data_IF_714172697401
#
_entry.id   IF_714172697401
#
_cell.length_a   1.000
_cell.length_b   1.000
_cell.length_c   1.000
_cell.angle_alpha   90.00
_cell.angle_beta   90.00
_cell.angle_gamma   90.00
#
_symmetry.space_group_name_H-M   'P 1'
#
loop_
_entity.id
_entity.type
_entity.pdbx_description
1 polymer ?
#
# COMPACT_ATOMS: atom_id res chain seq x y z
N UNK A 1 13.95 22.63 7.98
CA UNK A 1 15.33 21.66 7.97
C UNK A 1 14.43 20.19 7.98
N UNK A 2 14.44 20.22 6.87
CA UNK A 2 14.16 19.45 5.53
C UNK A 2 15.04 18.30 5.50
N UNK A 3 14.67 16.97 7.02
CA UNK A 3 15.50 15.77 6.68
C UNK A 3 15.62 15.02 5.15
N UNK A 4 16.10 15.05 4.51
CA UNK A 4 16.83 14.34 3.22
C UNK A 4 16.49 13.02 4.07
N UNK A 5 15.20 12.03 3.51
CA UNK A 5 15.19 10.67 3.82
C UNK A 5 15.58 10.14 2.73
N UNK A 6 16.95 9.42 2.46
CA UNK A 6 17.79 9.36 1.95
C UNK A 6 17.19 7.32 1.29
N UNK A 7 16.27 7.89 0.22
CA UNK A 7 16.19 6.39 -0.37
C UNK A 7 17.15 5.41 -1.00
N UNK A 8 17.92 5.18 -0.51
CA UNK A 8 19.51 4.32 -0.78
C UNK A 8 19.12 3.17 -0.82
N UNK A 9 18.85 2.55 -1.72
CA UNK A 9 19.49 1.51 -2.74
C UNK A 9 18.56 0.21 -2.10
N UNK A 10 17.41 -0.08 -1.80
CA UNK A 10 17.18 -1.65 -2.52
C UNK A 10 16.73 -2.03 -3.26
N UNK A 11 17.22 -3.27 -3.27
CA UNK A 11 18.09 -4.25 -4.27
C UNK A 11 16.52 -4.80 -4.45
N UNK A 12 15.41 -4.95 -5.84
CA UNK A 12 14.69 -5.69 -6.48
C UNK A 12 14.72 -6.99 -6.36
N UNK A 13 14.38 -8.41 -5.56
CA UNK A 13 14.38 -9.56 -5.76
C UNK A 13 13.39 -10.19 -6.29
N UNK A 14 13.54 -10.70 -7.65
CA UNK A 14 12.54 -11.38 -8.49
C UNK A 14 11.98 -12.46 -7.00
N UNK A 15 10.64 -13.07 -7.51
CA UNK A 15 10.00 -14.27 -6.83
C UNK A 15 10.27 -15.26 -8.10
N UNK A 16 11.58 -15.74 -7.92
CA UNK A 16 11.85 -16.89 -9.13
C UNK A 16 10.86 -17.99 -8.74
N UNK A 17 9.38 -18.46 -9.71
CA UNK A 17 9.03 -19.87 -9.41
C UNK A 17 10.12 -20.74 -10.07
N UNK A 18 10.61 -21.29 -9.05
CA UNK A 18 11.60 -22.74 -9.16
C UNK A 18 10.63 -23.61 -9.01
N UNK A 19 9.84 -24.02 -10.43
CA UNK A 19 9.81 -25.37 -10.67
C UNK A 19 10.98 -26.39 -11.20
N UNK A 20 11.26 -27.21 -9.43
CA UNK A 20 12.20 -28.21 -9.35
C UNK A 20 11.52 -29.47 -10.14
N UNK A 21 12.40 -29.55 -11.56
CA UNK A 21 12.42 -30.93 -12.11
C UNK A 21 13.45 -31.63 -11.70
N UNK A 22 13.49 -32.58 -10.94
CA UNK A 22 14.50 -33.60 -10.32
C UNK A 22 14.58 -34.90 -11.90
N UNK A 23 15.34 -35.02 -12.58
CA UNK A 23 15.89 -35.79 -13.31
C UNK A 23 17.05 -36.39 -12.65
N UNK A 24 17.10 -37.96 -12.80
CA UNK A 24 18.10 -38.30 -11.75
C UNK A 24 19.20 -39.01 -12.80
N UNK A 25 20.67 -39.03 -12.09
CA UNK A 25 21.58 -38.92 -12.37
C UNK A 25 22.05 -40.71 -12.74
N UNK A 26 22.62 -41.04 -13.87
CA UNK A 26 22.74 -42.34 -13.89
C UNK A 26 24.39 -42.18 -14.76
N UNK A 27 25.22 -42.68 -14.08
CA UNK A 27 26.61 -42.97 -14.58
C UNK A 27 26.92 -43.83 -15.68
N UNK A 28 27.63 -43.14 -16.63
CA UNK A 28 27.88 -43.86 -17.63
C UNK A 28 29.27 -43.66 -18.17
N UNK A 29 30.12 -44.50 -18.56
CA UNK A 29 31.74 -44.42 -18.63
C UNK A 29 31.96 -42.92 -19.83
N UNK A 30 33.48 -42.72 -19.42
CA UNK A 30 34.01 -41.98 -20.63
C UNK A 30 34.78 -42.74 -21.95
N UNK A 31 33.85 -42.25 -23.07
CA UNK A 31 34.95 -42.52 -24.00
C UNK A 31 36.11 -41.59 -24.65
N UNK A 32 37.36 -42.34 -25.19
CA UNK A 32 38.42 -41.33 -25.81
C UNK A 32 38.45 -40.14 -26.25
N UNK A 33 39.27 -39.04 -26.52
CA UNK A 33 39.11 -38.50 -26.93
C UNK A 33 39.26 -37.84 -28.56
N UNK A 34 38.11 -37.23 -28.69
CA UNK A 34 37.97 -36.96 -30.53
C UNK A 34 38.32 -35.52 -30.53
N UNK A 35 39.49 -35.86 -31.89
CA UNK A 35 39.19 -34.42 -32.10
C UNK A 35 38.94 -32.97 -32.30
N UNK A 36 39.86 -31.54 -32.11
CA UNK A 36 38.82 -30.85 -31.69
C UNK A 36 37.71 -30.46 -33.11
N UNK A 37 36.77 -30.87 -33.10
CA UNK A 37 35.95 -30.24 -34.00
C UNK A 37 35.40 -28.55 -33.68
N UNK A 38 35.23 -27.85 -34.71
CA UNK A 38 35.34 -26.78 -34.50
C UNK A 38 33.81 -26.32 -33.83
N UNK A 39 33.69 -25.73 -32.81
CA UNK A 39 32.42 -25.86 -31.74
C UNK A 39 31.64 -24.83 -32.53
N UNK A 40 30.48 -25.95 -32.97
CA UNK A 40 29.64 -24.70 -33.64
C UNK A 40 29.11 -24.08 -32.60
N UNK A 41 29.13 -22.58 -32.76
CA UNK A 41 28.35 -22.09 -32.13
C UNK A 41 26.71 -22.48 -31.63
N UNK A 42 26.94 -22.83 -30.54
CA UNK A 42 25.58 -23.21 -30.13
C UNK A 42 24.54 -21.82 -30.15
N UNK A 43 23.92 -21.40 -31.07
CA UNK A 43 22.82 -20.15 -31.00
C UNK A 43 22.08 -20.36 -29.71
N UNK A 44 22.34 -19.51 -28.61
CA UNK A 44 21.66 -19.35 -27.37
C UNK A 44 20.21 -19.04 -27.93
N UNK A 45 19.33 -19.95 -26.78
CA UNK A 45 18.11 -19.65 -27.15
C UNK A 45 17.73 -18.33 -26.22
N UNK A 46 16.23 -17.84 -26.77
CA UNK A 46 15.99 -17.16 -25.96
C UNK A 46 14.96 -17.19 -24.51
N UNK A 47 15.40 -19.15 -23.90
CA UNK A 47 15.10 -18.77 -22.14
C UNK A 47 16.26 -18.33 -21.74
N UNK A 48 17.22 -19.74 -22.68
CA UNK A 48 18.60 -19.20 -21.86
C UNK A 48 18.96 -17.81 -21.82
N UNK A 49 19.27 -17.15 -22.62
CA UNK A 49 19.55 -15.53 -22.37
C UNK A 49 18.42 -14.85 -21.37
N UNK A 50 17.02 -15.24 -21.13
CA UNK A 50 16.44 -14.72 -20.07
C UNK A 50 16.78 -15.07 -18.93
N UNK A 51 16.92 -16.41 -18.90
CA UNK A 51 17.47 -16.88 -17.80
C UNK A 51 19.25 -16.30 -17.11
N UNK A 52 19.97 -15.85 -18.36
CA UNK A 52 21.15 -15.41 -17.55
C UNK A 52 20.71 -13.92 -17.70
N UNK A 53 19.79 -13.15 -18.14
CA UNK A 53 19.33 -11.85 -17.83
C UNK A 53 19.00 -12.07 -16.21
N UNK A 54 18.22 -13.22 -15.61
CA UNK A 54 17.09 -13.07 -14.04
C UNK A 54 18.48 -13.01 -13.15
N UNK A 55 19.70 -14.26 -13.77
CA UNK A 55 20.91 -14.41 -12.74
C UNK A 55 21.78 -13.47 -12.63
N UNK A 56 21.55 -12.15 -13.47
CA UNK A 56 22.61 -11.17 -13.47
C UNK A 56 21.33 -10.04 -12.70
N UNK A 57 21.08 -10.34 -12.93
CA UNK A 57 20.08 -9.21 -11.76
C UNK A 57 20.05 -9.52 -10.36
N UNK A 58 19.56 -10.78 -10.09
CA UNK A 58 19.51 -11.51 -8.79
C UNK A 58 20.72 -11.56 -8.04
N UNK A 59 22.01 -12.16 -8.54
CA UNK A 59 23.23 -12.65 -7.81
C UNK A 59 23.86 -11.29 -7.09
N UNK A 60 24.62 -11.95 -6.02
CA UNK A 60 25.81 -10.97 -5.74
C UNK A 60 26.85 -10.64 -6.99
N UNK A 61 26.83 -9.45 -6.53
CA UNK A 61 27.86 -8.82 -7.88
C UNK A 61 27.29 -8.42 -9.32
N UNK A 62 26.01 -7.86 -9.11
CA UNK A 62 24.91 -7.22 -10.27
C UNK A 62 26.00 -6.95 -11.81
N UNK A 63 25.35 -7.46 -12.52
CA UNK A 63 26.23 -6.86 -13.82
C UNK A 63 25.27 -6.12 -14.67
N UNK A 64 25.01 -5.17 -14.45
CA UNK A 64 23.03 -4.73 -15.10
C UNK A 64 23.74 -4.16 -16.38
N UNK A 65 24.81 -4.20 -17.02
CA UNK A 65 24.75 -4.13 -18.28
C UNK A 65 24.85 -5.85 -19.34
N UNK A 66 25.21 -6.75 -18.54
CA UNK A 66 25.19 -7.88 -19.19
C UNK A 66 23.61 -8.38 -18.90
N UNK A 67 23.33 -8.25 -18.22
CA UNK A 67 21.83 -8.33 -17.72
C UNK A 67 20.83 -7.61 -19.23
N UNK A 68 21.26 -6.30 -18.96
CA UNK A 68 20.17 -5.46 -20.17
C UNK A 68 20.51 -6.26 -21.64
N UNK A 69 22.03 -6.61 -21.85
CA UNK A 69 21.85 -7.32 -23.39
C UNK A 69 21.69 -8.44 -23.19
N UNK A 70 21.42 -9.36 -22.21
CA UNK A 70 20.91 -10.90 -22.16
C UNK A 70 19.34 -10.25 -22.45
N UNK A 71 18.90 -9.52 -21.96
CA UNK A 71 17.02 -9.41 -21.72
C UNK A 71 16.83 -8.79 -22.96
N UNK A 72 17.59 -7.94 -23.67
CA UNK A 72 17.11 -7.47 -24.85
C UNK A 72 17.21 -8.83 -25.64
N UNK A 73 18.49 -9.14 -26.10
CA UNK A 73 18.47 -10.54 -26.46
C UNK A 73 17.53 -11.77 -26.72
N UNK A 74 16.60 -12.31 -25.41
CA UNK A 74 15.69 -12.89 -25.09
C UNK A 74 14.98 -12.37 -25.88
N UNK A 75 14.42 -11.28 -25.31
CA UNK A 75 13.56 -10.39 -26.00
C UNK A 75 13.12 -10.22 -27.48
N UNK A 76 14.53 -10.17 -28.22
CA UNK A 76 14.80 -10.01 -29.73
C UNK A 76 14.37 -11.75 -30.29
N UNK A 77 13.97 -12.32 -29.35
CA UNK A 77 14.37 -14.16 -29.73
C UNK A 77 12.87 -14.60 -29.57
N UNK A 78 12.45 -13.64 -28.45
CA UNK A 78 11.27 -14.18 -27.82
C UNK A 78 10.42 -12.75 -27.96
N UNK A 79 9.88 -11.82 -28.98
CA UNK A 79 8.75 -10.58 -28.70
C UNK A 79 7.85 -10.95 -28.16
N UNK A 80 6.94 -12.01 -28.10
CA UNK A 80 5.72 -12.00 -27.38
C UNK A 80 5.89 -12.52 -25.98
N UNK A 81 7.13 -12.49 -25.35
CA UNK A 81 7.09 -13.06 -23.90
C UNK A 81 7.02 -12.04 -22.73
N UNK A 82 6.42 -12.01 -22.26
CA UNK A 82 5.91 -11.49 -21.29
C UNK A 82 6.45 -11.31 -20.27
N UNK A 83 7.72 -12.56 -19.90
CA UNK A 83 7.96 -12.44 -18.54
C UNK A 83 9.75 -11.89 -19.47
N UNK A 84 10.53 -12.26 -20.64
CA UNK A 84 11.26 -11.29 -21.40
C UNK A 84 11.31 -9.95 -20.99
N UNK A 85 9.99 -9.07 -21.82
CA UNK A 85 9.58 -7.91 -21.31
C UNK A 85 9.83 -7.70 -19.88
N UNK A 86 9.30 -7.89 -18.80
CA UNK A 86 9.28 -7.73 -17.60
C UNK A 86 10.80 -7.85 -17.17
N UNK A 87 11.50 -8.43 -17.80
CA UNK A 87 13.03 -8.54 -17.44
C UNK A 87 13.62 -7.62 -17.56
N UNK A 88 13.50 -7.33 -19.26
CA UNK A 88 14.03 -6.37 -19.84
C UNK A 88 13.78 -4.61 -19.59
N UNK A 89 12.37 -4.27 -19.07
CA UNK A 89 11.98 -3.50 -17.84
C UNK A 89 12.55 -3.41 -16.71
N UNK A 90 13.19 -4.68 -15.99
CA UNK A 90 13.64 -4.51 -14.90
C UNK A 90 15.22 -3.84 -15.02
N UNK A 91 15.79 -4.21 -16.33
CA UNK A 91 17.02 -3.86 -16.62
C UNK A 91 16.90 -2.62 -16.78
N UNK A 92 15.98 -1.93 -17.50
CA UNK A 92 16.31 -0.91 -17.79
C UNK A 92 15.87 0.32 -16.73
N UNK A 93 14.99 -0.26 -15.35
CA UNK A 93 15.09 0.36 -14.55
C UNK A 93 16.15 0.43 -13.62
N UNK A 94 17.16 -0.77 -13.45
CA UNK A 94 18.48 -0.48 -12.92
C UNK A 94 19.32 0.26 -13.58
N UNK A 95 19.33 0.96 -14.55
CA UNK A 95 20.06 1.81 -15.66
C UNK A 95 19.58 3.02 -15.73
N UNK A 96 18.07 3.28 -14.47
CA UNK A 96 17.54 4.55 -14.36
C UNK A 96 16.68 4.80 -15.76
N UNK A 97 16.88 4.14 -16.40
CA UNK A 97 15.76 4.29 -17.97
C UNK A 97 14.26 4.10 -18.12
N UNK A 98 14.22 5.02 -17.09
CA UNK A 98 12.39 5.29 -16.16
C UNK A 98 11.51 4.75 -17.51
N UNK A 99 11.77 6.00 -18.58
CA UNK A 99 10.82 6.03 -20.08
C UNK A 99 10.61 4.55 -20.26
N UNK A 100 11.77 3.91 -20.72
CA UNK A 100 11.86 2.17 -21.36
C UNK A 100 11.00 1.60 -20.23
N UNK A 101 11.60 1.05 -19.18
CA UNK A 101 11.22 0.21 -18.17
C UNK A 101 9.28 0.90 -18.14
N UNK A 102 9.28 1.98 -18.11
CA UNK A 102 7.56 2.15 -18.19
C UNK A 102 6.56 1.71 -19.06
N UNK A 103 7.52 1.78 -20.84
CA UNK A 103 6.91 1.29 -21.54
C UNK A 103 6.59 0.11 -21.87
N UNK A 104 7.98 -1.08 -21.04
CA UNK A 104 7.81 -2.85 -20.83
C UNK A 104 6.79 -2.90 -19.96
N UNK A 105 6.60 -2.17 -18.74
CA UNK A 105 5.68 -2.86 -18.03
C UNK A 105 3.92 -2.75 -18.28
N UNK A 106 4.16 -1.15 -19.10
CA UNK A 106 2.71 -1.13 -19.37
C UNK A 106 2.34 -1.94 -20.94
N UNK A 107 3.06 -2.33 -21.22
CA UNK A 107 2.81 -3.22 -22.47
C UNK A 107 2.41 -4.73 -21.77
N UNK A 108 2.94 -5.33 -20.86
CA UNK A 108 2.51 -6.16 -19.96
C UNK A 108 0.72 -6.37 -19.23
N UNK A 109 0.66 -4.89 -18.94
CA UNK A 109 -0.22 -4.81 -18.22
C UNK A 109 -1.11 -4.38 -19.64
N UNK A 110 -1.38 -4.38 -20.52
CA UNK A 110 -2.09 -4.09 -21.58
C UNK A 110 -2.39 -4.95 -21.95
N UNK A 111 -1.55 -6.15 -21.95
CA UNK A 111 -1.98 -7.75 -22.45
C UNK A 111 -3.14 -8.57 -21.30
N UNK A 112 -4.31 -8.35 -21.73
CA UNK A 112 -5.29 -9.07 -21.18
C UNK A 112 -5.51 -10.59 -21.15
N UNK A 113 -4.76 -10.62 -21.86
CA UNK A 113 -5.04 -12.59 -21.80
C UNK A 113 -3.65 -13.07 -20.96
N UNK A 114 -2.65 -12.48 -20.56
CA UNK A 114 -1.62 -12.67 -19.73
C UNK A 114 -2.18 -12.87 -18.10
N UNK A 115 -1.88 -13.63 -17.42
CA UNK A 115 -2.46 -14.03 -15.76
C UNK A 115 -2.33 -13.36 -15.29
N UNK A 116 -3.51 -12.71 -14.65
CA UNK A 116 -4.02 -11.60 -13.64
C UNK A 116 -2.65 -11.24 -12.47
N UNK A 117 -1.86 -11.93 -12.05
CA UNK A 117 -0.59 -12.14 -11.27
C UNK A 117 0.54 -11.71 -12.08
N UNK A 118 1.14 -12.32 -13.40
CA UNK A 118 1.68 -11.52 -14.21
C UNK A 118 1.69 -10.19 -14.44
N UNK A 119 0.53 -9.84 -14.86
CA UNK A 119 -0.28 -8.24 -14.98
C UNK A 119 -0.33 -7.31 -13.48
N UNK A 120 -0.36 -7.72 -12.42
CA UNK A 120 -0.08 -7.34 -10.93
C UNK A 120 1.88 -7.37 -10.76
N UNK A 121 2.43 -7.94 -11.23
CA UNK A 121 3.85 -8.14 -10.98
C UNK A 121 4.08 -7.01 -12.01
N UNK A 122 3.43 -6.88 -13.16
CA UNK A 122 4.06 -5.43 -14.08
C UNK A 122 3.76 -4.50 -13.31
N UNK A 123 2.37 -4.18 -12.76
CA UNK A 123 1.96 -3.06 -12.21
C UNK A 123 3.03 -2.90 -10.94
N UNK A 124 3.30 -3.76 -9.86
CA UNK A 124 4.04 -3.59 -8.72
C UNK A 124 5.79 -2.60 -9.56
N UNK A 125 5.97 -3.33 -10.62
CA UNK A 125 7.66 -3.12 -11.47
C UNK A 125 7.26 -1.26 -11.55
N UNK A 126 6.19 -1.23 -12.26
CA UNK A 126 6.06 -0.13 -12.82
C UNK A 126 5.54 0.82 -11.25
N UNK A 127 4.87 0.83 -10.52
CA UNK A 127 5.03 1.16 -9.49
C UNK A 127 6.26 1.72 -8.50
N UNK A 128 7.16 0.80 -8.80
CA UNK A 128 8.53 1.39 -8.10
C UNK A 128 9.21 2.48 -9.02
N UNK A 129 9.11 1.84 -10.34
CA UNK A 129 9.46 3.27 -11.34
C UNK A 129 8.93 4.20 -10.89
N UNK A 130 7.51 4.69 -10.66
CA UNK A 130 6.87 6.41 -10.06
C UNK A 130 7.56 6.18 -8.54
N UNK A 131 7.86 5.68 -7.61
CA UNK A 131 8.49 5.44 -6.67
C UNK A 131 9.99 6.70 -6.95
N UNK A 132 10.62 5.86 -8.07
CA UNK A 132 12.05 6.45 -7.98
C UNK A 132 12.11 7.91 -8.90
N UNK A 133 10.59 8.16 -9.42
CA UNK A 133 10.43 9.36 -9.90
C UNK A 133 9.67 10.53 -8.88
N UNK A 134 9.67 10.61 -7.44
CA UNK A 134 8.56 10.80 -6.85
C UNK A 134 7.79 10.76 -6.83
N UNK A 135 6.68 10.63 -7.93
CA UNK A 135 5.15 10.38 -8.04
C UNK A 135 4.35 9.39 -7.44
N UNK A 136 4.13 9.68 -5.76
CA UNK A 136 3.91 8.39 -4.98
C UNK A 136 2.55 8.56 -4.88
N UNK A 137 1.51 9.45 -5.39
CA UNK A 137 0.08 9.43 -5.33
C UNK A 137 -0.16 8.37 -6.97
N UNK A 138 0.53 8.68 -7.98
CA UNK A 138 0.29 7.86 -9.05
C UNK A 138 1.17 6.32 -8.66
N UNK A 139 1.94 5.76 -7.87
CA UNK A 139 2.76 4.77 -7.37
C UNK A 139 1.47 4.22 -6.82
N UNK A 140 1.00 4.85 -5.55
CA UNK A 140 0.02 4.19 -4.41
C UNK A 140 -1.42 3.67 -5.78
N UNK A 141 -1.51 4.33 -6.61
CA UNK A 141 -2.90 4.19 -7.34
C UNK A 141 -2.60 3.18 -8.24
N UNK A 142 -1.40 3.06 -9.07
CA UNK A 142 -0.90 1.97 -9.37
C UNK A 142 -0.53 0.47 -8.67
N UNK A 143 -0.13 0.22 -7.15
CA UNK A 143 -0.11 -0.83 -6.72
C UNK A 143 -1.73 -1.05 -5.91
N UNK A 144 -2.37 -0.11 -6.10
CA UNK A 144 -3.71 -0.83 -5.93
C UNK A 144 -4.72 -1.54 -6.72
N UNK A 145 -4.16 -1.21 -8.17
CA UNK A 145 -4.84 -1.43 -9.50
C UNK A 145 -3.73 -3.02 -9.36
N UNK A 146 -2.90 -3.26 -8.54
CA UNK A 146 -2.11 -4.48 -8.68
C UNK A 146 -2.87 -5.53 -7.65
N UNK A 147 -3.11 -5.25 -6.59
CA UNK A 147 -3.65 -5.43 -5.58
C UNK A 147 -5.18 -5.96 -6.22
N UNK A 148 -5.59 -5.15 -7.14
CA UNK A 148 -7.07 -5.51 -7.69
C UNK A 148 -7.14 -6.80 -8.48
N UNK A 149 -5.85 -6.84 -9.32
CA UNK A 149 -5.60 -7.95 -10.14
C UNK A 149 -5.39 -9.14 -9.62
N UNK A 150 -4.29 -8.97 -8.18
CA UNK A 150 -3.79 -10.30 -7.62
C UNK A 150 -3.54 -9.87 -6.04
N UNK A 151 -4.81 -9.92 -4.94
CA UNK A 151 -4.81 -9.75 -3.61
C UNK A 151 -3.94 -10.20 -2.71
N UNK A 152 -3.59 -10.95 -3.81
CA UNK A 152 -2.27 -11.90 -2.93
C UNK A 152 -0.86 -11.44 -3.10
N UNK A 153 -0.48 -10.35 -4.20
CA UNK A 153 0.75 -9.97 -4.46
C UNK A 153 1.67 -9.41 -2.93
N UNK A 154 2.16 -10.02 -2.09
CA UNK A 154 2.93 -9.61 -1.43
C UNK A 154 4.38 -8.46 -1.23
N UNK A 155 4.88 -8.03 -2.66
CA UNK A 155 5.49 -7.16 -3.20
C UNK A 155 4.32 -6.09 -3.27
N UNK A 156 3.66 -6.13 -3.71
CA UNK A 156 2.37 -4.78 -3.49
C UNK A 156 2.17 -4.27 -2.33
N UNK A 157 2.18 -5.61 -1.12
CA UNK A 157 1.42 -4.98 -0.01
C UNK A 157 2.40 -4.10 0.31
N UNK A 158 4.14 -5.03 0.48
CA UNK A 158 5.58 -4.17 1.00
C UNK A 158 5.35 -2.70 0.74
N UNK A 159 5.03 -2.91 -0.71
CA UNK A 159 5.22 -0.99 -1.03
C UNK A 159 4.66 -0.33 -0.99
N UNK A 160 3.17 -0.50 -1.14
CA UNK A 160 2.07 0.49 -0.04
C UNK A 160 2.36 0.65 1.52
N UNK A 161 3.27 -0.31 2.83
CA UNK A 161 3.50 -0.50 3.71
C UNK A 161 4.35 0.96 3.78
N UNK A 162 5.53 0.92 2.51
CA UNK A 162 6.24 1.65 2.56
C UNK A 162 5.75 3.34 2.47
N UNK A 163 5.22 3.14 1.45
CA UNK A 163 4.42 4.86 0.79
C UNK A 163 3.43 5.16 2.26
N UNK A 164 2.68 4.61 2.67
CA UNK A 164 1.94 4.81 4.30
C UNK A 164 2.80 5.23 5.20
N UNK A 165 3.98 4.60 5.46
CA UNK A 165 4.53 5.13 6.54
C UNK A 165 5.83 6.10 6.04
N UNK A 166 6.52 6.09 4.85
CA UNK A 166 7.32 7.75 4.66
C UNK A 166 6.81 8.45 4.24
N UNK A 167 5.79 8.52 3.33
CA UNK A 167 5.12 9.37 2.41
C UNK A 167 4.21 9.97 3.27
N UNK A 168 3.36 9.22 3.74
CA UNK A 168 2.30 9.69 4.17
C UNK A 168 1.74 9.67 5.74
N UNK A 169 2.82 9.27 6.05
CA UNK A 169 2.51 8.88 7.69
C UNK A 169 1.14 8.38 8.40
N UNK A 170 1.01 7.22 7.88
CA UNK A 170 -0.22 6.87 7.93
C UNK A 170 0.35 5.31 8.50
N UNK A 171 1.15 5.33 9.88
CA UNK A 171 1.16 4.18 10.67
C UNK A 171 0.74 3.13 10.62
N UNK A 172 -0.70 3.42 11.22
CA UNK A 172 -1.53 2.48 11.13
C UNK A 172 -1.62 1.43 10.24
N UNK A 173 -2.03 2.21 8.44
CA UNK A 173 -2.34 1.27 7.45
C UNK A 173 -0.84 0.70 6.94
N UNK A 174 0.56 1.26 7.63
CA UNK A 174 1.80 0.62 7.06
C UNK A 174 1.73 -0.53 7.52
N UNK A 175 1.28 -0.82 8.97
CA UNK A 175 1.18 -2.13 9.92
C UNK A 175 0.67 -2.76 9.21
N UNK A 176 -0.82 -2.58 8.74
CA UNK A 176 -1.35 -3.49 8.48
C UNK A 176 -1.00 -4.22 7.01
N UNK A 177 -0.26 -3.33 5.95
CA UNK A 177 -0.11 -3.52 4.81
C UNK A 177 1.43 -4.65 5.19
N UNK A 178 2.18 -4.33 5.89
CA UNK A 178 3.90 -4.92 6.02
C UNK A 178 3.32 -6.34 6.62
N UNK A 179 2.31 -6.57 7.53
CA UNK A 179 1.83 -7.78 8.08
C UNK A 179 1.25 -8.65 6.84
N UNK A 180 0.32 -8.00 5.97
CA UNK A 180 -0.20 -8.91 4.78
C UNK A 180 1.01 -9.00 4.16
N UNK A 181 1.76 -8.43 3.26
CA UNK A 181 3.31 -8.45 2.87
C UNK A 181 4.03 -9.86 3.52
N UNK A 182 4.35 -9.38 4.95
CA UNK A 182 4.95 -11.03 5.46
C UNK A 182 3.88 -12.28 5.55
N UNK A 183 3.06 -11.91 5.96
CA UNK A 183 2.01 -13.53 5.86
C UNK A 183 2.28 -13.78 4.63
N UNK A 184 1.99 -13.17 3.15
CA UNK A 184 2.10 -13.68 1.85
C UNK A 184 3.24 -14.18 1.31
N UNK A 185 4.24 -13.92 2.27
CA UNK A 185 5.69 -13.64 1.06
C UNK A 185 5.65 -15.51 1.94
N UNK A 186 6.94 -15.95 0.63
CA UNK A 186 7.55 -16.66 0.95
C UNK A 186 8.23 -17.06 2.51
N UNK A 187 8.55 -18.21 3.25
CA UNK A 187 8.93 -18.08 4.35
C UNK A 187 10.25 -18.33 4.05
N UNK A 188 11.39 -17.40 4.86
CA UNK A 188 12.18 -17.39 5.26
C UNK A 188 13.06 -15.98 4.18
N UNK A 189 11.82 -15.36 3.21
CA UNK A 189 12.07 -13.98 3.11
C UNK A 189 12.82 -12.77 3.58
N UNK A 190 14.08 -12.68 3.33
CA UNK A 190 15.29 -11.61 4.63
C UNK A 190 14.31 -10.55 4.70
N UNK A 191 13.42 -9.91 4.22
CA UNK A 191 13.04 -8.62 3.44
C UNK A 191 11.27 -8.68 4.64
N UNK A 192 10.66 -10.21 4.55
CA UNK A 192 9.81 -10.01 5.53
C UNK A 192 9.91 -10.37 7.04
N UNK A 193 11.38 -11.39 7.15
CA UNK A 193 11.61 -11.39 8.33
C UNK A 193 12.32 -9.89 9.55
N UNK A 194 13.02 -8.90 8.56
CA UNK A 194 13.30 -7.59 8.77
C UNK A 194 11.66 -6.90 9.35
N UNK A 195 10.26 -6.90 7.97
CA UNK A 195 9.54 -6.36 8.35
C UNK A 195 8.72 -6.72 10.29
N UNK A 196 8.99 -8.53 10.32
CA UNK A 196 8.37 -9.53 11.23
C UNK A 196 9.01 -8.63 12.37
N UNK A 197 10.46 -8.89 12.35
CA UNK A 197 11.50 -8.84 13.78
C UNK A 197 11.48 -7.15 14.14
N UNK A 198 11.54 -6.38 13.31
CA UNK A 198 11.96 -4.95 13.83
C UNK A 198 11.29 -3.74 12.94
N UNK A 199 10.64 -3.89 12.11
CA UNK A 199 9.87 -2.41 11.46
C UNK A 199 8.62 -2.28 12.05
N UNK A 200 7.40 -3.78 12.06
CA UNK A 200 6.45 -3.58 12.34
C UNK A 200 6.40 -3.20 14.19
N UNK A 201 6.88 -4.04 14.95
CA UNK A 201 7.00 -3.87 16.22
C UNK A 201 7.58 -2.75 16.46
N UNK A 202 8.44 -1.55 15.79
CA UNK A 202 8.54 0.14 15.86
C UNK A 202 7.57 0.41 15.99
N UNK A 203 6.79 0.34 14.61
CA UNK A 203 5.57 1.59 14.30
C UNK A 203 5.00 1.01 15.17
N UNK A 204 4.61 0.07 15.88
CA UNK A 204 4.38 -0.52 16.93
C UNK A 204 4.26 0.54 18.21
N UNK A 205 5.23 0.23 18.61
CA UNK A 205 6.05 1.15 19.46
C UNK A 205 6.09 2.46 19.92
N UNK A 206 6.29 2.93 18.27
CA UNK A 206 5.96 4.53 18.31
C UNK A 206 4.07 4.97 18.41
N UNK A 207 3.09 4.17 17.92
CA UNK A 207 1.84 4.38 18.10
C UNK A 207 1.55 4.21 19.63
N UNK A 208 2.01 3.30 20.24
CA UNK A 208 1.95 2.93 21.81
C UNK A 208 2.54 4.39 22.53
N UNK A 209 3.80 4.73 22.33
CA UNK A 209 3.94 6.02 22.82
C UNK A 209 3.17 7.31 22.43
N UNK A 210 2.27 7.60 21.06
CA UNK A 210 1.62 8.43 20.54
C UNK A 210 0.09 8.12 21.43
N UNK A 211 -0.22 7.01 21.60
CA UNK A 211 -1.08 6.93 22.54
C UNK A 211 -1.06 7.45 23.97
N UNK A 212 -0.17 7.12 24.79
CA UNK A 212 0.12 7.23 25.99
C UNK A 212 -0.07 8.29 26.57
N UNK A 213 1.08 9.30 25.09
CA UNK A 213 1.00 11.09 25.53
C UNK A 213 -0.59 11.95 24.84
N UNK A 214 -1.41 10.85 25.19
CA UNK A 214 -2.66 11.63 24.77
C UNK A 214 -3.07 12.67 25.90
N UNK A 215 -3.79 13.65 26.13
CA UNK A 215 -4.23 14.06 27.40
C UNK A 215 -5.30 13.64 27.96
N UNK A 216 -5.07 13.22 29.45
CA UNK A 216 -5.74 12.53 30.10
C UNK A 216 -5.49 10.65 30.09
N UNK A 217 -4.63 10.63 29.33
CA UNK A 217 -4.21 9.16 29.09
C UNK A 217 -3.65 8.27 30.95
N UNK A 218 -2.71 9.32 31.41
CA UNK A 218 -2.52 8.92 32.88
C UNK A 218 -3.50 8.88 33.92
N UNK A 219 -4.58 9.65 33.45
CA UNK A 219 -5.62 9.99 35.11
C UNK A 219 -7.20 9.37 34.29
N UNK A 220 -6.54 8.03 33.41
CA UNK A 220 -7.54 6.99 32.81
C UNK A 220 -8.46 6.38 34.09
N UNK A 221 -10.08 6.98 34.18
CA UNK A 221 -10.71 5.76 34.59
C UNK A 221 -11.82 5.36 33.35
N UNK A 222 -11.59 4.18 33.44
CA UNK A 222 -12.42 3.64 32.38
C UNK A 222 -14.01 3.32 33.13
N UNK A 223 -14.40 2.78 34.78
CA UNK A 223 -14.85 2.87 35.13
C UNK A 223 -16.40 3.81 35.38
N UNK A 224 -15.48 4.70 35.24
CA UNK A 224 -16.17 6.35 35.25
C UNK A 224 -17.19 6.65 34.04
N UNK A 225 -16.12 6.40 32.81
CA UNK A 225 -16.59 6.43 31.30
C UNK A 225 -17.75 5.55 31.34
N UNK A 226 -17.66 4.28 31.55
CA UNK A 226 -18.37 3.56 30.90
C UNK A 226 -19.71 3.55 32.22
N UNK A 227 -19.67 4.71 33.08
CA UNK A 227 -21.27 5.01 34.38
C UNK A 227 -21.65 5.85 33.05
N UNK A 228 -20.54 6.69 32.68
CA UNK A 228 -21.68 8.51 31.96
C UNK A 228 -21.99 7.86 30.12
N UNK A 229 -21.58 6.97 30.15
CA UNK A 229 -21.75 6.37 28.58
C UNK A 229 -23.15 5.81 28.35
N UNK A 230 -23.52 5.10 30.64
CA UNK A 230 -24.60 4.62 30.35
C UNK A 230 -25.62 5.62 30.55
N UNK A 231 -25.46 6.19 31.10
CA UNK A 231 -26.06 7.79 31.44
C UNK A 231 -26.88 8.24 29.98
N UNK A 232 -25.65 8.70 29.39
CA UNK A 232 -25.76 9.12 28.20
C UNK A 232 -26.64 8.92 27.50
N UNK A 233 -26.62 7.50 27.20
CA UNK A 233 -27.29 6.40 26.53
C UNK A 233 -28.97 6.46 26.86
N UNK A 234 -29.32 6.35 28.15
CA UNK A 234 -29.85 6.57 29.14
C UNK A 234 -31.10 8.20 28.84
N UNK A 235 -29.96 9.26 28.29
CA UNK A 235 -30.34 10.50 27.85
C UNK A 235 -31.38 10.72 26.54
N UNK A 236 -30.26 9.59 25.88
CA UNK A 236 -30.54 9.89 24.28
C UNK A 236 -31.85 9.23 24.03
N UNK A 237 -32.31 8.15 24.69
CA UNK A 237 -33.53 7.30 24.59
C UNK A 237 -34.89 8.18 25.31
N UNK A 238 -34.40 8.99 26.28
CA UNK A 238 -35.41 9.95 26.61
C UNK A 238 -35.46 11.37 25.76
N UNK A 239 -34.61 11.57 24.47
CA UNK A 239 -34.46 12.84 23.37
C UNK A 239 -33.68 13.53 24.09
N UNK A 240 -33.08 13.67 25.09
CA UNK A 240 -32.62 14.42 25.50
C UNK A 240 -30.95 15.06 25.56
N UNK A 241 -30.81 15.14 24.23
CA UNK A 241 -29.28 15.03 23.25
C UNK A 241 -28.50 16.00 23.62
N UNK A 242 -28.96 17.35 24.13
CA UNK A 242 -27.68 18.12 24.63
C UNK A 242 -27.28 17.41 25.83
N UNK A 243 -27.67 16.91 26.76
CA UNK A 243 -27.83 16.36 28.34
C UNK A 243 -26.79 15.45 28.17
N UNK A 244 -27.19 14.00 26.50
CA UNK A 244 -26.68 12.83 26.37
C UNK A 244 -25.20 13.33 25.89
N UNK A 245 -24.89 14.59 24.84
CA UNK A 245 -23.44 14.81 24.54
C UNK A 245 -22.42 15.71 25.75
N UNK A 246 -23.30 15.74 26.58
CA UNK A 246 -21.98 16.47 28.18
C UNK A 246 -21.66 15.05 28.21
N UNK A 247 -22.67 14.30 28.50
CA UNK A 247 -21.98 13.14 29.42
C UNK A 247 -20.73 12.24 28.45
N UNK A 248 -21.13 11.59 27.23
CA UNK A 248 -20.19 12.04 26.20
C UNK A 248 -19.00 12.47 26.12
N UNK A 249 -18.89 13.69 26.24
CA UNK A 249 -17.41 14.53 26.42
C UNK A 249 -17.11 14.45 27.73
N UNK A 250 -17.84 14.38 29.16
CA UNK A 250 -17.61 13.79 30.15
C UNK A 250 -16.81 12.04 30.01
N UNK A 251 -17.41 11.35 29.62
CA UNK A 251 -16.85 10.02 29.63
C UNK A 251 -15.37 10.15 28.91
N UNK A 252 -14.86 11.19 27.67
CA UNK A 252 -13.85 10.99 27.01
C UNK A 252 -12.88 11.83 27.81
N UNK A 253 -13.86 12.43 28.40
CA UNK A 253 -12.48 13.30 29.81
C UNK A 253 -12.43 12.22 30.42
N UNK A 254 -12.69 11.51 31.38
CA UNK A 254 -12.53 10.51 32.15
C UNK A 254 -11.76 9.20 31.48
N UNK A 255 -12.17 9.00 30.17
CA UNK A 255 -11.56 7.67 29.27
C UNK A 255 -10.81 8.27 28.23
N UNK A 256 -10.06 8.82 27.37
CA UNK A 256 -9.91 9.24 26.24
C UNK A 256 -9.17 7.83 25.30
N UNK A 257 -9.55 6.85 25.72
CA UNK A 257 -9.08 5.66 24.96
C UNK A 257 -10.65 5.20 24.77
N UNK A 258 -11.63 5.59 25.06
CA UNK A 258 -13.62 5.77 24.86
C UNK A 258 -13.79 4.98 23.58
N UNK A 259 -13.80 4.43 22.67
CA UNK A 259 -14.16 4.62 21.51
C UNK A 259 -15.68 4.61 21.36
N UNK A 260 -16.50 3.94 22.68
CA UNK A 260 -18.07 4.68 22.04
C UNK A 260 -19.00 5.90 22.77
N UNK A 261 -17.67 6.55 23.52
CA UNK A 261 -17.80 7.63 23.83
C UNK A 261 -17.38 8.91 22.62
N UNK A 262 -16.22 8.70 21.55
CA UNK A 262 -16.22 9.17 20.81
C UNK A 262 -16.55 9.19 19.73
N UNK A 263 -17.41 8.23 19.38
CA UNK A 263 -17.90 7.56 17.91
C UNK A 263 -19.23 8.44 18.33
N UNK A 264 -19.96 8.37 19.48
CA UNK A 264 -21.53 8.47 19.34
C UNK A 264 -21.49 10.23 19.91
N UNK A 265 -20.12 10.68 20.37
CA UNK A 265 -20.23 12.47 20.45
C UNK A 265 -20.57 12.89 19.28
N UNK A 266 -19.43 12.21 18.24
CA UNK A 266 -19.07 13.05 16.76
C UNK A 266 -20.53 12.82 15.91
N UNK A 267 -21.13 11.75 16.23
CA UNK A 267 -22.36 11.43 15.51
C UNK A 267 -23.35 12.73 16.10
N UNK A 268 -23.60 12.72 16.88
CA UNK A 268 -24.96 13.19 17.56
C UNK A 268 -24.53 14.70 17.72
N UNK A 269 -23.38 15.47 18.05
CA UNK A 269 -22.86 16.97 17.34
C UNK A 269 -23.07 17.11 16.46
N UNK A 270 -22.74 16.20 15.22
CA UNK A 270 -22.83 16.31 13.97
C UNK A 270 -24.23 16.69 13.12
N UNK A 271 -24.72 15.88 14.10
CA UNK A 271 -26.67 16.16 13.94
C UNK A 271 -27.36 17.41 14.28
N UNK A 272 -26.77 17.89 15.34
CA UNK A 272 -27.63 18.82 16.13
C UNK A 272 -26.74 19.84 16.35
N UNK A 273 -25.65 20.04 16.26
CA UNK A 273 -25.15 21.19 16.35
C UNK A 273 -24.25 21.82 14.67
N UNK A 274 -24.81 22.58 14.13
CA UNK A 274 -24.19 23.02 12.78
C UNK A 274 -23.34 24.17 12.67
N UNK A 275 -22.88 24.54 13.95
CA UNK A 275 -22.24 25.91 13.90
C UNK A 275 -20.66 25.61 13.93
N UNK A 276 -19.83 26.38 13.72
CA UNK A 276 -18.67 26.16 12.83
C UNK A 276 -17.65 25.60 14.33
N UNK A 277 -18.18 25.96 15.37
CA UNK A 277 -17.80 25.36 16.85
C UNK A 277 -18.34 23.86 16.67
N UNK A 278 -19.59 23.56 16.76
CA UNK A 278 -20.01 22.43 16.43
C UNK A 278 -18.99 20.90 15.46
N UNK A 279 -19.19 21.48 14.21
CA UNK A 279 -18.27 20.70 13.22
C UNK A 279 -17.16 20.67 13.57
N UNK A 280 -16.07 21.98 14.43
CA UNK A 280 -15.18 21.31 14.90
C UNK A 280 -14.85 20.16 15.54
N UNK A 281 -15.85 20.28 16.86
CA UNK A 281 -16.04 19.27 18.21
C UNK A 281 -16.58 17.91 17.39
N UNK A 282 -17.11 17.66 16.18
CA UNK A 282 -17.45 16.35 15.99
C UNK A 282 -16.42 16.07 14.98
N UNK A 283 -15.75 17.26 14.49
CA UNK A 283 -14.37 16.30 13.66
C UNK A 283 -13.17 15.61 14.53
N UNK A 284 -13.00 16.88 16.10
CA UNK A 284 -12.36 16.06 16.53
C UNK A 284 -12.76 14.89 17.28
N UNK A 285 -13.64 14.84 17.71
CA UNK A 285 -14.23 13.34 18.22
C UNK A 285 -14.60 12.39 17.40
N UNK A 286 -14.76 12.71 15.69
CA UNK A 286 -14.31 11.58 14.78
C UNK A 286 -12.98 10.99 14.59
N UNK A 287 -12.11 11.92 14.85
CA UNK A 287 -10.32 11.59 14.88
C UNK A 287 -10.29 10.90 15.74
N UNK A 288 -10.45 10.86 17.02
CA UNK A 288 -10.50 10.35 18.28
C UNK A 288 -10.71 8.98 17.87
N UNK A 289 -12.23 8.70 17.37
CA UNK A 289 -12.47 7.24 17.15
C UNK A 289 -11.61 6.67 15.83
N UNK A 290 -11.66 7.62 14.89
CA UNK A 290 -10.47 7.01 13.79
C UNK A 290 -9.32 6.34 14.31
N UNK A 291 -8.37 7.50 15.29
CA UNK A 291 -7.57 6.90 15.78
C UNK A 291 -7.61 5.52 16.90
N UNK A 292 -8.91 5.54 17.12
CA UNK A 292 -8.91 4.49 18.19
C UNK A 292 -9.07 3.43 17.46
N UNK A 293 -9.86 3.31 16.62
CA UNK A 293 -10.45 2.46 15.70
C UNK A 293 -10.06 2.35 14.10
N UNK A 294 -8.83 2.32 13.27
CA UNK A 294 -8.60 3.11 12.55
C UNK A 294 -9.26 2.39 11.00
N UNK A 295 -9.48 0.48 11.38
CA UNK A 295 -9.98 0.21 10.25
C UNK A 295 -11.86 0.09 10.33
N UNK A 296 -12.50 0.92 10.82
CA UNK A 296 -13.71 1.18 11.19
C UNK A 296 -13.95 2.61 9.45
N UNK A 297 -14.43 2.32 8.69
CA UNK A 297 -14.53 3.16 7.62
C UNK A 297 -15.65 4.44 7.58
N UNK A 298 -16.66 3.40 8.42
CA UNK A 298 -17.72 4.44 8.48
C UNK A 298 -17.32 5.33 9.17
N UNK A 299 -16.57 5.46 10.29
CA UNK A 299 -16.22 6.74 11.04
C UNK A 299 -15.05 8.05 10.17
N UNK A 300 -14.41 7.52 9.17
CA UNK A 300 -14.08 8.11 8.52
C UNK A 300 -15.11 8.80 7.26
N UNK A 301 -15.78 7.82 6.92
CA UNK A 301 -16.84 8.26 6.03
C UNK A 301 -17.75 9.85 6.66
N UNK A 302 -18.18 9.28 7.77
CA UNK A 302 -18.89 9.92 8.72
C UNK A 302 -18.38 12.07 8.73
N UNK A 303 -16.74 11.85 9.19
CA UNK A 303 -16.11 12.29 8.95
C UNK A 303 -16.07 13.68 7.80
N UNK A 304 -15.96 12.52 6.82
CA UNK A 304 -15.48 13.38 5.72
C UNK A 304 -16.75 14.29 5.26
N UNK A 305 -17.61 13.33 5.15
CA UNK A 305 -18.82 14.02 4.72
C UNK A 305 -19.39 15.22 5.25
N UNK A 306 -19.31 15.11 6.79
CA UNK A 306 -19.16 16.60 8.07
C UNK A 306 -18.16 17.79 7.87
N UNK A 307 -17.04 17.27 6.73
CA UNK A 307 -15.89 18.35 6.10
C UNK A 307 -16.97 18.54 4.84
N UNK A 308 -16.94 17.78 4.41
CA UNK A 308 -17.45 17.80 2.61
C UNK A 308 -18.15 19.16 2.92
N UNK A 309 -20.03 18.70 3.55
CA UNK A 309 -20.70 19.45 3.73
C UNK A 309 -20.45 21.01 4.26
N UNK A 310 -19.67 20.91 4.80
CA UNK A 310 -19.36 22.59 5.73
C UNK A 310 -18.23 23.09 4.46
N UNK A 311 -18.06 22.91 3.01
CA UNK A 311 -16.92 23.09 2.43
C UNK A 311 -15.34 22.95 2.67
N UNK A 312 -15.16 22.19 4.24
CA UNK A 312 -13.79 22.03 4.06
C UNK A 312 -13.39 21.20 3.68
N UNK A 313 -12.74 20.71 2.15
CA UNK A 313 -12.83 19.89 0.89
C UNK A 313 -11.45 19.61 1.38
N UNK A 314 -10.46 20.03 1.79
CA UNK A 314 -9.25 19.65 2.18
C UNK A 314 -9.18 18.67 3.25
N UNK A 315 -9.39 19.33 4.12
CA UNK A 315 -9.72 18.28 4.84
C UNK A 315 -10.54 17.30 4.85
N UNK A 316 -11.57 16.85 4.10
CA UNK A 316 -12.45 15.97 3.61
C UNK A 316 -11.52 14.89 2.86
N UNK A 317 -10.59 15.74 1.59
CA UNK A 317 -9.30 14.94 0.94
C UNK A 317 -8.71 14.10 2.05
N UNK A 318 -8.12 14.68 2.67
CA UNK A 318 -6.97 14.31 3.75
C UNK A 318 -7.53 13.04 4.89
N UNK A 319 -8.69 13.38 5.30
CA UNK A 319 -9.93 12.20 6.19
C UNK A 319 -9.76 11.15 4.78
N UNK A 320 -10.60 11.29 3.70
CA UNK A 320 -10.68 10.23 3.31
C UNK A 320 -9.16 9.56 2.32
N UNK A 321 -8.10 10.35 2.06
CA UNK A 321 -6.57 9.56 1.94
C UNK A 321 -6.33 8.20 3.00
N UNK A 322 -6.80 8.62 4.15
CA UNK A 322 -6.34 7.79 5.80
C UNK A 322 -7.29 6.23 5.10
N UNK A 323 -8.34 6.74 5.08
CA UNK A 323 -9.74 6.49 4.48
C UNK A 323 -9.50 4.63 3.93
N UNK A 324 -8.53 5.02 2.36
CA UNK A 324 -8.49 4.84 1.20
C UNK A 324 -7.08 3.76 1.78
N UNK A 325 -6.15 3.85 2.57
CA UNK A 325 -5.18 3.42 2.47
C UNK A 325 -5.19 1.94 3.44
N UNK A 326 -6.60 2.12 3.87
CA UNK A 326 -7.10 0.64 4.92
C UNK A 326 -8.04 -0.20 3.97
N UNK A 327 -8.78 0.87 3.07
CA UNK A 327 -10.04 0.10 2.13
C UNK A 327 -10.24 0.29 0.77
N UNK A 328 -8.88 0.19 -0.13
CA UNK A 328 -8.81 1.30 -1.50
C UNK A 328 -9.68 1.14 -2.13
N UNK A 329 -10.39 -0.27 -2.29
CA UNK A 329 -12.02 -0.66 -3.18
C UNK A 329 -13.67 -0.17 -2.40
N UNK A 330 -13.25 0.54 -0.93
CA UNK A 330 -14.17 1.32 -0.93
C UNK A 330 -15.26 2.23 -1.55
N UNK A 331 -15.89 1.70 -2.69
CA UNK A 331 -17.15 2.67 -3.44
C UNK A 331 -17.55 3.74 -2.97
N UNK A 332 -17.92 3.85 -1.67
CA UNK A 332 -18.48 4.75 -1.18
C UNK A 332 -17.55 6.18 -0.78
N UNK A 333 -16.45 5.64 -0.30
CA UNK A 333 -15.07 6.46 0.03
C UNK A 333 -14.71 6.90 -1.23
N UNK A 334 -13.92 6.11 -2.05
CA UNK A 334 -13.34 6.22 -3.19
C UNK A 334 -14.78 7.48 -3.92
N UNK A 335 -15.63 7.52 -4.41
CA UNK A 335 -17.01 8.23 -4.67
C UNK A 335 -16.94 9.95 -3.94
N UNK A 336 -16.86 9.65 -2.61
CA UNK A 336 -16.62 10.97 -1.59
C UNK A 336 -15.03 11.64 -2.24
N UNK A 337 -14.18 10.76 -2.32
CA UNK A 337 -13.26 11.03 -2.27
C UNK A 337 -12.71 11.81 -3.84
N UNK A 338 -13.29 11.34 -4.72
CA UNK A 338 -13.35 12.11 -6.04
C UNK A 338 -14.12 13.35 -6.01
N UNK A 339 -15.09 13.07 -5.45
CA UNK A 339 -16.13 14.91 -5.58
C UNK A 339 -15.18 15.60 -4.71
N UNK A 340 -14.53 15.25 -3.15
CA UNK A 340 -13.95 16.28 -2.16
C UNK A 340 -12.50 16.59 -3.19
N UNK A 341 -11.95 15.88 -4.09
CA UNK A 341 -10.41 16.48 -5.10
C UNK A 341 -11.02 17.35 -5.97
N UNK A 342 -12.18 16.92 -6.63
CA UNK A 342 -12.79 17.89 -7.74
C UNK A 342 -12.79 19.61 -6.79
N UNK A 343 -13.66 19.78 -5.33
CA UNK A 343 -14.06 20.48 -5.47
C UNK A 343 -12.92 21.71 -4.58
N UNK A 344 -11.66 20.80 -3.57
CA UNK A 344 -10.37 21.05 -3.38
C UNK A 344 -9.15 21.33 -4.39
N UNK A 345 -9.71 21.79 -5.50
CA UNK A 345 -9.19 21.73 -7.21
C UNK A 345 -7.44 20.60 -6.99
N UNK A 346 -7.82 19.87 -6.42
CA UNK A 346 -6.91 18.79 -6.74
C UNK A 346 -7.02 17.74 -8.36
N UNK A 347 -6.66 18.53 -9.29
CA UNK A 347 -7.08 18.15 -10.27
C UNK A 347 -5.63 17.04 -11.07
N UNK A 348 -4.96 17.18 -10.72
CA UNK A 348 -4.23 16.62 -10.75
C UNK A 348 -3.55 14.64 -11.25
N UNK A 349 -4.68 14.13 -10.39
CA UNK A 349 -5.12 12.82 -10.57
C UNK A 349 -6.22 12.82 -10.00
N UNK A 350 -7.18 13.44 -10.58
CA UNK A 350 -8.53 13.11 -10.53
C UNK A 350 -9.08 12.41 -11.67
N UNK A 351 -8.64 12.38 -12.71
CA UNK A 351 -8.99 11.29 -14.05
C UNK A 351 -8.54 9.78 -13.75
N UNK A 352 -7.02 9.83 -12.93
CA UNK A 352 -6.49 8.37 -12.87
C UNK A 352 -7.41 7.47 -11.73
N UNK A 353 -8.16 8.36 -10.96
CA UNK A 353 -9.14 8.13 -9.69
C UNK A 353 -10.12 7.73 -10.08
N UNK A 354 -10.48 8.45 -10.95
CA UNK A 354 -12.38 8.55 -11.79
C UNK A 354 -11.84 6.45 -12.51
N UNK A 355 -10.92 6.87 -13.01
CA UNK A 355 -10.97 5.83 -13.74
C UNK A 355 -10.31 3.76 -12.94
N UNK A 356 -9.54 4.42 -12.26
CA UNK A 356 -9.59 3.04 -11.00
C UNK A 356 -10.88 2.85 -10.42
N UNK A 357 -12.09 4.03 -10.00
CA UNK A 357 -13.26 3.41 -9.38
C UNK A 357 -14.39 3.14 -10.71
N UNK A 358 -13.66 3.07 -11.74
CA UNK A 358 -14.80 2.66 -13.04
C UNK A 358 -13.92 0.95 -12.89
N UNK A 359 -12.74 0.96 -12.84
CA UNK A 359 -12.02 -0.30 -12.80
C UNK A 359 -12.52 -1.30 -11.71
N UNK A 360 -13.20 -1.00 -10.68
CA UNK A 360 -13.64 -1.43 -9.63
C UNK A 360 -15.24 -2.39 -9.78
N UNK A 361 -15.79 -2.03 -10.70
CA UNK A 361 -17.39 -2.32 -11.67
C UNK A 361 -17.64 -3.70 -11.90
#
# INVERSE_FOLDING_TARGET
MTKEIAFKKMPFLLMAVCAAVLVGCDEEEAPAPKQPQAAAVVEESGEECLQRAIDKLSGEGKDIEAADAAAKKALELMPDSAEARLVDGQAAYMKKEYKRASADFDAVVAEKSLPAALRAEALVSRAVVEIAQNEFDTARLTLFRALHLDHRNAAAWYHLGLLSRNTYQFDEAAVEQFEMAARLSAPGDPRTMKLSREVIPAIRASLAAAAASRPGAAKRDAGAAAKLIAEAEALRKKRQIRAAMKKYEAALAADPFSYPAARELAYLVSLNDKSADGVDKALRAYRVAIDLRPVVQDNYYAAAQLAYANKRWATAVSILDRAIAHDPENHKTLDLYIAALQKAGRDKHLNAWKAYRQELK
#
